data_IF_914597284921
#
_entry.id   IF_914597284921
#
_cell.length_a   1.000
_cell.length_b   1.000
_cell.length_c   1.000
_cell.angle_alpha   90.00
_cell.angle_beta   90.00
_cell.angle_gamma   90.00
#
_symmetry.space_group_name_H-M   'P 1'
#
loop_
_entity.id
_entity.type
_entity.pdbx_description
1 polymer ?
#
# COMPACT_ATOMS: atom_id res chain seq x y z
N UNK A 1 -4.12 17.24 -53.73
CA UNK A 1 -3.64 16.03 -54.93
C UNK A 1 -2.34 16.11 -54.85
N UNK A 2 -0.88 16.21 -54.42
CA UNK A 2 0.27 15.78 -55.04
C UNK A 2 1.17 14.66 -53.99
N UNK A 3 1.39 13.47 -55.03
CA UNK A 3 1.94 12.94 -54.43
C UNK A 3 3.42 12.45 -54.66
N UNK A 4 3.95 12.70 -53.40
CA UNK A 4 5.66 12.48 -53.29
C UNK A 4 5.81 11.09 -52.69
N UNK A 5 6.53 10.30 -53.58
CA UNK A 5 6.74 9.18 -53.45
C UNK A 5 8.34 8.61 -52.67
N UNK A 6 8.52 8.28 -51.48
CA UNK A 6 9.70 8.06 -50.77
C UNK A 6 10.03 7.06 -51.42
N UNK A 7 12.11 6.84 -51.22
CA UNK A 7 12.70 5.04 -51.73
C UNK A 7 12.14 4.09 -51.34
N UNK A 8 11.88 2.99 -51.16
CA UNK A 8 12.00 1.63 -50.76
C UNK A 8 13.56 1.53 -50.13
N UNK A 9 13.70 1.37 -49.04
CA UNK A 9 15.14 0.67 -48.08
C UNK A 9 14.68 -0.81 -48.11
N UNK A 10 15.59 -2.00 -48.86
CA UNK A 10 15.66 -2.94 -48.78
C UNK A 10 16.36 -3.68 -47.45
N UNK A 11 15.89 -4.54 -46.47
CA UNK A 11 16.56 -5.03 -45.46
C UNK A 11 16.89 -6.54 -45.49
N UNK A 12 18.63 -6.38 -45.49
CA UNK A 12 18.78 -7.58 -46.06
C UNK A 12 18.55 -9.36 -45.06
N UNK A 13 18.31 -10.59 -45.30
CA UNK A 13 17.95 -11.34 -44.08
C UNK A 13 19.07 -12.33 -43.74
N UNK A 14 18.95 -12.46 -42.57
CA UNK A 14 20.56 -13.05 -41.90
C UNK A 14 20.42 -14.79 -42.63
N UNK A 15 21.22 -15.28 -42.44
CA UNK A 15 21.83 -16.88 -43.13
C UNK A 15 21.29 -17.50 -41.73
N UNK A 16 20.34 -18.78 -42.57
CA UNK A 16 19.99 -19.99 -41.78
C UNK A 16 21.25 -20.68 -41.34
N UNK A 17 21.31 -21.03 -39.71
CA UNK A 17 22.26 -21.88 -39.98
C UNK A 17 21.53 -23.48 -39.59
N UNK A 18 21.98 -24.19 -40.09
CA UNK A 18 21.82 -25.92 -40.39
C UNK A 18 22.32 -26.35 -39.19
N UNK A 19 21.22 -27.25 -38.61
CA UNK A 19 20.89 -28.56 -38.06
C UNK A 19 22.52 -29.66 -37.81
N UNK A 20 22.78 -29.20 -36.72
CA UNK A 20 23.69 -30.64 -36.79
C UNK A 20 23.43 -31.59 -35.00
N UNK A 21 22.86 -32.63 -35.34
CA UNK A 21 22.16 -33.86 -33.88
C UNK A 21 23.11 -34.78 -34.00
N UNK A 22 23.63 -34.62 -32.59
CA UNK A 22 24.70 -36.17 -32.24
C UNK A 22 23.81 -36.55 -30.94
N UNK A 23 23.73 -37.81 -31.56
CA UNK A 23 22.55 -38.96 -30.50
C UNK A 23 24.01 -39.48 -30.22
N UNK A 24 23.92 -39.64 -28.95
CA UNK A 24 24.67 -40.45 -27.43
C UNK A 24 23.87 -41.52 -27.24
N UNK A 25 23.94 -42.91 -27.33
CA UNK A 25 23.50 -44.09 -26.63
C UNK A 25 24.23 -44.43 -25.73
N UNK A 26 24.04 -44.55 -24.72
CA UNK A 26 24.27 -45.55 -23.75
C UNK A 26 23.19 -46.03 -22.69
N UNK A 27 22.54 -46.97 -22.33
CA UNK A 27 23.37 -48.54 -22.24
C UNK A 27 22.21 -48.82 -21.24
N UNK A 28 21.96 -50.23 -20.90
CA UNK A 28 20.89 -50.84 -20.70
C UNK A 28 21.06 -51.25 -18.89
N UNK A 29 20.48 -51.38 -18.07
CA UNK A 29 19.86 -52.29 -17.10
C UNK A 29 19.21 -52.45 -16.47
N UNK A 30 17.64 -53.01 -16.66
CA UNK A 30 16.66 -53.34 -15.82
C UNK A 30 16.86 -53.39 -13.85
N UNK A 31 16.12 -53.95 -13.25
CA UNK A 31 14.91 -54.89 -13.56
C UNK A 31 13.65 -54.48 -12.90
N UNK A 32 12.32 -54.85 -13.84
CA UNK A 32 11.39 -55.86 -13.81
C UNK A 32 10.99 -55.88 -12.31
N UNK A 33 9.76 -55.69 -12.02
CA UNK A 33 8.77 -55.85 -11.11
C UNK A 33 7.21 -56.28 -11.55
N UNK A 34 6.88 -57.18 -11.58
CA UNK A 34 5.45 -57.39 -11.80
C UNK A 34 4.09 -56.68 -11.72
N UNK A 35 3.07 -56.60 -12.76
CA UNK A 35 2.02 -55.97 -11.95
C UNK A 35 1.23 -57.40 -12.09
N UNK A 36 0.50 -57.08 -11.17
CA UNK A 36 -0.53 -57.62 -10.48
C UNK A 36 -1.83 -56.62 -10.86
N UNK A 37 -3.19 -57.99 -11.11
CA UNK A 37 -4.42 -56.96 -12.14
C UNK A 37 -5.51 -56.93 -11.04
N UNK A 38 -5.92 -55.80 -10.47
CA UNK A 38 -7.75 -55.97 -10.53
C UNK A 38 -8.53 -54.97 -11.43
N UNK A 39 -9.20 -55.44 -11.87
CA UNK A 39 -10.31 -55.36 -12.87
C UNK A 39 -11.48 -55.25 -12.33
N UNK A 40 -12.39 -53.93 -12.81
CA UNK A 40 -13.64 -53.93 -12.90
C UNK A 40 -14.63 -53.27 -11.61
N UNK A 41 -15.01 -51.99 -11.98
CA UNK A 41 -16.86 -52.34 -11.90
C UNK A 41 -17.37 -50.83 -13.17
N UNK A 42 -17.57 -50.49 -13.57
CA UNK A 42 -18.16 -49.66 -14.41
C UNK A 42 -19.86 -49.92 -13.76
N UNK A 43 -20.62 -48.89 -13.71
CA UNK A 43 -21.78 -48.71 -13.68
C UNK A 43 -21.68 -46.57 -13.74
N UNK A 44 -22.30 -45.95 -14.47
CA UNK A 44 -23.93 -46.13 -15.34
C UNK A 44 -24.82 -45.25 -14.80
N UNK A 45 -24.83 -44.29 -14.52
CA UNK A 45 -25.71 -43.42 -14.86
C UNK A 45 -26.26 -42.29 -15.94
N UNK A 46 -27.31 -41.87 -16.07
CA UNK A 46 -28.09 -41.77 -17.26
C UNK A 46 -28.52 -39.70 -17.21
N UNK A 47 -28.52 -39.38 -18.51
CA UNK A 47 -29.37 -38.09 -18.11
C UNK A 47 -30.41 -37.51 -17.76
N UNK A 48 -30.44 -36.41 -17.32
CA UNK A 48 -31.91 -35.69 -17.44
C UNK A 48 -31.16 -34.43 -17.14
N UNK A 49 -31.80 -33.56 -18.40
CA UNK A 49 -32.81 -32.75 -19.18
C UNK A 49 -32.96 -31.09 -18.11
N UNK A 50 -32.80 -30.43 -19.17
CA UNK A 50 -33.19 -28.78 -18.88
C UNK A 50 -34.31 -28.89 -18.19
N UNK A 51 -34.54 -27.65 -17.29
CA UNK A 51 -35.14 -27.09 -16.74
C UNK A 51 -34.93 -25.19 -17.22
N UNK A 52 -34.82 -24.49 -17.98
CA UNK A 52 -34.35 -23.30 -18.24
C UNK A 52 -35.37 -22.40 -17.32
N UNK A 53 -35.02 -21.25 -16.20
CA UNK A 53 -35.66 -20.48 -15.88
C UNK A 53 -35.62 -19.19 -15.63
N UNK A 54 -35.64 -18.02 -16.60
CA UNK A 54 -35.23 -17.05 -17.11
C UNK A 54 -35.75 -16.51 -15.77
N UNK A 55 -34.83 -15.49 -14.78
CA UNK A 55 -35.03 -14.74 -13.85
C UNK A 55 -34.17 -13.57 -14.14
N UNK A 56 -35.14 -12.10 -15.09
CA UNK A 56 -34.47 -10.51 -14.87
C UNK A 56 -33.98 -9.98 -13.21
N UNK A 57 -32.84 -9.47 -13.71
CA UNK A 57 -32.94 -8.55 -12.53
C UNK A 57 -33.14 -7.47 -12.94
N UNK A 58 -33.28 -6.84 -11.72
CA UNK A 58 -34.19 -5.33 -11.14
C UNK A 58 -33.23 -4.18 -11.74
N UNK A 59 -33.87 -2.75 -12.74
CA UNK A 59 -32.97 -1.95 -12.86
C UNK A 59 -32.36 -0.92 -11.85
N UNK A 60 -31.18 -0.52 -12.19
CA UNK A 60 -30.36 0.32 -10.70
C UNK A 60 -29.70 1.62 -11.61
N UNK A 61 -31.32 2.34 -12.25
CA UNK A 61 -30.82 3.74 -12.51
C UNK A 61 -31.28 4.83 -11.56
N UNK A 62 -31.96 4.32 -10.50
CA UNK A 62 -31.89 5.84 -9.73
C UNK A 62 -31.56 6.87 -9.11
N UNK A 63 -30.20 5.69 -8.49
CA UNK A 63 -29.10 6.83 -7.93
C UNK A 63 -27.93 7.07 -8.56
N UNK A 64 -27.63 7.25 -9.31
CA UNK A 64 -27.18 8.55 -10.22
C UNK A 64 -27.46 9.94 -10.23
N UNK A 65 -28.98 10.14 -10.49
CA UNK A 65 -28.94 11.83 -10.56
C UNK A 65 -29.32 12.55 -9.47
N UNK A 66 -29.20 12.02 -8.12
CA UNK A 66 -29.46 12.76 -6.63
C UNK A 66 -27.87 12.76 -6.48
N UNK A 67 -26.47 12.03 -6.96
CA UNK A 67 -25.12 12.51 -6.65
C UNK A 67 -25.07 13.96 -7.65
N UNK A 68 -25.25 14.11 -8.83
CA UNK A 68 -24.91 15.40 -9.53
C UNK A 68 -25.42 16.21 -9.29
N UNK A 69 -26.37 16.63 -8.67
CA UNK A 69 -27.68 18.11 -8.09
C UNK A 69 -26.58 18.62 -6.82
N UNK A 70 -26.00 17.42 -5.82
CA UNK A 70 -25.16 17.84 -4.86
C UNK A 70 -23.89 17.95 -5.01
N UNK A 71 -23.30 18.08 -6.47
CA UNK A 71 -22.14 18.31 -6.49
C UNK A 71 -21.98 19.61 -7.22
N UNK A 72 -23.05 19.79 -7.52
CA UNK A 72 -22.92 21.69 -8.45
C UNK A 72 -22.74 22.81 -7.15
N UNK A 73 -23.75 22.31 -6.23
CA UNK A 73 -23.75 23.11 -5.10
C UNK A 73 -22.71 23.20 -4.08
N UNK A 74 -21.81 22.46 -3.92
CA UNK A 74 -20.67 22.33 -3.29
C UNK A 74 -19.56 22.75 -3.38
N UNK A 75 -19.51 22.78 -5.07
CA UNK A 75 -18.62 23.29 -5.70
C UNK A 75 -18.16 24.95 -5.75
N UNK A 76 -19.02 25.61 -5.62
CA UNK A 76 -18.99 27.33 -5.23
C UNK A 76 -18.50 27.45 -3.96
N UNK A 77 -18.29 26.74 -3.16
CA UNK A 77 -18.00 27.10 -1.91
C UNK A 77 -16.37 27.40 -1.71
N UNK A 78 -15.71 26.82 -2.34
CA UNK A 78 -14.04 26.17 -1.76
C UNK A 78 -12.75 26.41 -2.74
N UNK A 79 -12.72 27.12 -3.62
CA UNK A 79 -11.74 27.74 -4.68
C UNK A 79 -11.62 28.69 -4.61
N UNK A 80 -11.04 29.88 -3.71
CA UNK A 80 -10.30 30.59 -4.37
C UNK A 80 -8.98 31.28 -3.77
N UNK A 81 -7.32 30.49 -4.08
CA UNK A 81 -6.87 31.57 -4.49
C UNK A 81 -6.67 31.37 -6.00
N UNK A 82 -7.59 32.53 -6.77
CA UNK A 82 -7.32 33.04 -8.08
C UNK A 82 -6.23 32.49 -9.01
N UNK A 83 -6.60 32.15 -10.08
CA UNK A 83 -4.99 31.93 -11.11
C UNK A 83 -4.33 33.37 -11.08
N UNK A 84 -5.43 34.50 -10.89
CA UNK A 84 -4.53 35.60 -10.90
C UNK A 84 -3.29 35.94 -9.30
N UNK A 85 -3.86 35.45 -8.77
CA UNK A 85 -2.85 35.63 -7.00
C UNK A 85 -1.85 34.64 -7.77
N UNK A 86 -1.43 33.47 -8.41
CA UNK A 86 -1.03 32.48 -8.45
C UNK A 86 0.52 33.10 -9.45
N UNK A 87 -0.66 33.47 -10.21
CA UNK A 87 0.26 34.80 -11.38
C UNK A 87 1.18 36.16 -11.04
N UNK A 88 0.69 36.49 -9.80
CA UNK A 88 0.90 37.62 -9.07
C UNK A 88 2.25 36.90 -8.48
N UNK A 89 2.22 36.11 -7.67
CA UNK A 89 3.37 35.10 -6.72
C UNK A 89 4.28 34.57 -7.88
N UNK A 90 4.09 34.47 -8.73
CA UNK A 90 4.68 33.77 -9.57
C UNK A 90 5.92 34.73 -10.21
N UNK A 91 5.02 36.12 -10.91
CA UNK A 91 5.98 37.18 -11.04
C UNK A 91 6.58 38.10 -10.23
N UNK A 92 6.05 37.96 -8.65
CA UNK A 92 7.22 38.18 -7.33
C UNK A 92 8.23 37.41 -7.20
N UNK A 93 8.08 35.87 -7.72
CA UNK A 93 9.27 35.21 -7.78
C UNK A 93 10.13 35.37 -8.60
N UNK A 94 9.49 36.04 -10.09
CA UNK A 94 10.55 36.15 -11.00
C UNK A 94 11.08 37.99 -10.97
N UNK A 95 11.12 38.55 -10.36
CA UNK A 95 11.63 40.07 -10.20
C UNK A 95 12.20 40.15 -8.68
N UNK A 96 12.42 39.26 -8.06
CA UNK A 96 12.92 39.21 -6.75
C UNK A 96 14.30 38.81 -7.23
N UNK A 97 15.60 39.99 -7.11
CA UNK A 97 16.93 39.39 -6.88
C UNK A 97 16.92 38.74 -5.88
N UNK A 98 17.89 37.50 -5.89
CA UNK A 98 18.70 36.07 -5.45
C UNK A 98 18.48 36.54 -3.85
N UNK A 99 18.32 35.94 -3.02
CA UNK A 99 19.20 35.96 -1.28
C UNK A 99 20.30 35.86 -1.13
N UNK A 100 20.65 37.33 -0.98
CA UNK A 100 22.08 38.04 -0.79
C UNK A 100 21.80 38.55 0.56
N UNK A 101 22.40 38.20 2.26
CA UNK A 101 22.59 38.56 3.20
C UNK A 101 22.00 39.59 3.39
N UNK A 102 21.01 39.41 4.51
CA UNK A 102 20.85 40.05 6.03
C UNK A 102 20.41 39.36 7.34
N UNK A 103 20.79 38.75 7.93
CA UNK A 103 20.54 38.85 9.62
C UNK A 103 21.57 39.19 10.16
N UNK A 104 21.81 40.21 10.74
CA UNK A 104 22.04 40.68 12.77
C UNK A 104 21.82 41.83 12.69
N UNK A 105 21.06 41.65 14.56
CA UNK A 105 20.85 43.04 15.38
C UNK A 105 19.29 42.57 15.67
N UNK A 106 18.87 42.33 16.70
CA UNK A 106 18.75 42.87 17.67
C UNK A 106 17.36 43.92 18.26
N UNK A 107 16.86 43.45 19.45
CA UNK A 107 17.18 43.21 20.86
C UNK A 107 16.27 43.53 21.21
N UNK A 108 15.60 42.96 22.52
CA UNK A 108 15.69 43.47 23.79
C UNK A 108 14.41 44.02 24.26
N UNK A 109 13.28 42.98 25.26
CA UNK A 109 12.38 44.03 25.91
C UNK A 109 11.94 43.11 26.95
N UNK A 110 12.15 44.39 28.59
CA UNK A 110 12.39 43.84 29.17
C UNK A 110 10.93 43.39 29.93
N UNK A 111 10.68 42.72 31.26
CA UNK A 111 10.52 41.83 32.16
C UNK A 111 9.16 43.08 33.12
N UNK A 112 7.85 42.70 33.17
CA UNK A 112 6.94 42.78 33.88
C UNK A 112 5.86 41.81 33.72
N UNK A 113 6.17 41.37 35.41
CA UNK A 113 5.70 41.92 36.77
C UNK A 113 4.15 41.34 36.80
N UNK A 114 3.61 40.30 37.55
CA UNK A 114 3.05 40.54 38.65
C UNK A 114 1.22 39.53 38.15
N UNK A 115 1.33 38.50 39.38
CA UNK A 115 -0.37 37.74 39.10
C UNK A 115 -0.63 36.55 39.44
N UNK A 116 -0.33 35.90 41.16
CA UNK A 116 -1.18 34.87 41.15
C UNK A 116 -2.64 34.98 41.59
N UNK A 117 -3.34 34.10 41.19
CA UNK A 117 -4.90 33.56 41.50
C UNK A 117 -4.87 32.53 41.14
N UNK A 118 -5.50 31.18 42.43
CA UNK A 118 -5.46 30.15 42.18
C UNK A 118 -7.10 30.08 42.39
N UNK A 119 -7.76 28.98 40.63
CA UNK A 119 -8.53 29.07 40.81
C UNK A 119 -8.41 27.03 40.50
N UNK A 120 -9.04 26.64 41.77
CA UNK A 120 -9.39 25.18 41.49
C UNK A 120 -10.62 24.87 40.65
N UNK A 121 -10.33 24.54 39.50
CA UNK A 121 -11.52 23.99 38.55
C UNK A 121 -11.47 22.53 38.69
N UNK A 122 -12.32 21.70 38.78
CA UNK A 122 -12.04 20.27 38.40
C UNK A 122 -11.87 20.01 37.37
N UNK A 123 -10.50 19.75 36.61
CA UNK A 123 -11.01 19.06 35.40
C UNK A 123 -11.37 17.56 35.10
N UNK A 124 -12.63 17.85 34.85
CA UNK A 124 -13.08 16.77 34.22
C UNK A 124 -12.53 16.04 33.10
N UNK A 125 -11.77 14.95 33.01
CA UNK A 125 -10.93 14.34 31.95
C UNK A 125 -11.75 14.48 30.82
N UNK A 126 -11.08 14.49 29.70
CA UNK A 126 -11.76 14.58 28.49
C UNK A 126 -11.64 13.07 27.78
N UNK A 127 -11.93 12.24 28.05
CA UNK A 127 -12.11 10.48 27.87
C UNK A 127 -13.36 10.60 26.78
N UNK A 128 -14.28 10.80 27.22
CA UNK A 128 -16.02 10.57 26.74
C UNK A 128 -15.96 10.93 25.32
N UNK A 129 -15.45 11.71 24.60
CA UNK A 129 -15.94 12.04 22.93
C UNK A 129 -15.54 11.40 21.69
N UNK A 130 -14.94 9.96 21.96
CA UNK A 130 -14.01 9.08 21.25
C UNK A 130 -15.58 8.05 20.91
N UNK A 131 -16.87 8.61 20.51
CA UNK A 131 -17.82 8.01 20.33
C UNK A 131 -18.04 7.43 18.56
N UNK A 132 -17.36 7.61 17.98
CA UNK A 132 -17.21 7.20 16.74
C UNK A 132 -15.65 5.72 16.51
N UNK A 133 -15.30 5.07 17.55
CA UNK A 133 -14.55 3.78 17.49
C UNK A 133 -15.35 2.74 16.63
N UNK A 134 -15.34 2.71 15.67
CA UNK A 134 -16.21 1.18 15.51
C UNK A 134 -15.64 0.31 16.07
N UNK A 135 -16.51 -0.88 16.81
CA UNK A 135 -16.35 -1.80 17.33
C UNK A 135 -15.05 -2.87 16.57
N UNK A 136 -14.47 -2.87 16.59
CA UNK A 136 -13.57 -3.60 16.53
C UNK A 136 -13.79 -4.77 15.81
N UNK A 137 -13.58 -4.83 14.49
CA UNK A 137 -14.78 -6.15 13.26
C UNK A 137 -14.51 -7.63 14.11
N UNK A 138 -15.25 -8.01 14.62
CA UNK A 138 -15.38 -9.54 14.88
C UNK A 138 -14.83 -10.49 13.84
N UNK A 139 -14.20 -11.38 13.31
CA UNK A 139 -14.15 -12.36 12.57
C UNK A 139 -15.27 -13.22 11.73
N UNK A 140 -15.38 -13.01 10.74
CA UNK A 140 -16.34 -13.67 10.32
C UNK A 140 -16.49 -14.97 10.35
N UNK A 141 -17.83 -15.56 10.96
CA UNK A 141 -18.41 -16.63 11.83
C UNK A 141 -18.18 -17.81 10.55
N UNK A 142 -18.00 -17.81 9.22
CA UNK A 142 -18.96 -18.71 8.03
C UNK A 142 -17.86 -18.28 6.93
N UNK A 143 -16.19 -18.16 6.69
CA UNK A 143 -15.79 -17.72 5.28
C UNK A 143 -16.02 -18.72 4.55
N UNK A 144 -15.80 -18.34 3.36
CA UNK A 144 -15.25 -19.32 2.35
C UNK A 144 -14.11 -19.90 1.88
N UNK A 145 -13.17 -20.44 2.40
CA UNK A 145 -12.37 -21.43 2.66
C UNK A 145 -12.16 -22.71 1.93
N UNK A 146 -10.99 -23.39 1.81
CA UNK A 146 -11.04 -25.13 1.63
C UNK A 146 -11.18 -25.82 3.00
N UNK A 147 -11.22 -26.91 2.90
CA UNK A 147 -11.07 -27.48 4.12
C UNK A 147 -9.52 -27.06 5.08
N UNK A 148 -8.64 -27.47 4.58
CA UNK A 148 -7.56 -27.16 5.52
C UNK A 148 -7.83 -25.43 6.08
N UNK A 149 -7.86 -24.45 5.28
CA UNK A 149 -8.34 -23.58 6.01
C UNK A 149 -9.65 -22.92 7.26
N UNK A 150 -10.61 -23.82 6.92
CA UNK A 150 -11.75 -24.06 7.25
C UNK A 150 -11.39 -24.47 8.74
N UNK A 151 -10.53 -25.77 8.78
CA UNK A 151 -10.19 -26.51 10.17
C UNK A 151 -9.39 -25.39 10.83
N UNK A 152 -8.32 -24.70 10.60
CA UNK A 152 -7.71 -23.96 10.96
C UNK A 152 -8.87 -22.80 11.52
N UNK A 153 -9.49 -22.06 10.52
CA UNK A 153 -10.68 -20.68 11.10
C UNK A 153 -11.08 -20.76 12.58
N UNK A 154 -12.14 -22.57 12.04
CA UNK A 154 -12.38 -23.05 13.76
C UNK A 154 -11.61 -22.62 14.88
N UNK A 155 -10.49 -23.00 14.85
CA UNK A 155 -9.48 -22.47 16.12
C UNK A 155 -9.20 -21.04 16.29
N UNK A 156 -9.23 -20.58 15.49
CA UNK A 156 -8.90 -18.97 14.97
C UNK A 156 -10.39 -18.30 16.39
N UNK A 157 -11.75 -18.77 15.65
CA UNK A 157 -12.61 -17.92 16.49
C UNK A 157 -12.67 -18.77 17.73
N UNK A 158 -12.24 -20.05 17.98
CA UNK A 158 -11.96 -20.67 19.59
C UNK A 158 -11.40 -19.59 20.17
N UNK A 159 -9.96 -19.64 19.92
CA UNK A 159 -9.25 -18.38 20.14
C UNK A 159 -9.36 -16.64 20.38
N UNK A 160 -10.35 -16.03 19.24
CA UNK A 160 -11.02 -14.98 19.28
C UNK A 160 -12.33 -14.60 20.61
N UNK A 161 -12.92 -15.81 20.60
CA UNK A 161 -13.98 -16.00 21.83
C UNK A 161 -13.36 -16.07 23.27
N UNK A 162 -12.21 -17.02 23.14
CA UNK A 162 -11.31 -16.97 24.73
C UNK A 162 -11.07 -15.49 24.79
N UNK A 163 -10.37 -14.40 24.24
CA UNK A 163 -9.99 -13.40 24.72
C UNK A 163 -10.83 -12.26 24.64
N UNK A 164 -12.43 -12.46 24.23
CA UNK A 164 -13.71 -11.39 24.10
C UNK A 164 -13.92 -11.66 25.35
N UNK A 165 -13.43 -12.88 26.27
CA UNK A 165 -14.33 -12.71 27.80
C UNK A 165 -13.33 -12.85 28.66
N UNK A 166 -12.39 -12.56 28.29
CA UNK A 166 -11.08 -12.00 29.17
C UNK A 166 -11.41 -10.90 29.91
N UNK A 167 -11.13 -10.44 31.48
CA UNK A 167 -11.08 -9.57 32.08
C UNK A 167 -10.76 -7.89 31.39
N UNK A 168 -11.48 -7.34 31.24
CA UNK A 168 -11.45 -5.57 30.51
C UNK A 168 -10.25 -5.30 31.33
N UNK A 169 -9.80 -5.59 32.25
CA UNK A 169 -8.33 -5.05 32.96
C UNK A 169 -6.67 -4.78 32.18
N UNK A 170 -7.18 -5.42 30.73
CA UNK A 170 -5.38 -5.43 29.92
C UNK A 170 -5.74 -3.72 29.50
N UNK A 171 -5.91 -2.93 29.87
CA UNK A 171 -5.58 -1.30 29.43
C UNK A 171 -6.81 -1.02 28.20
N UNK A 172 -6.69 0.09 27.53
CA UNK A 172 -7.73 0.44 26.42
C UNK A 172 -7.51 -0.44 25.27
N UNK A 173 -6.71 -1.19 24.68
CA UNK A 173 -6.42 -2.49 23.75
C UNK A 173 -6.41 -3.59 24.36
N UNK A 174 -7.32 -4.73 24.42
CA UNK A 174 -6.78 -6.46 23.96
C UNK A 174 -5.83 -6.77 22.80
N UNK A 175 -4.73 -6.41 23.38
CA UNK A 175 -3.38 -6.62 22.58
C UNK A 175 -3.94 -8.43 22.01
N UNK A 176 -3.53 -9.29 22.80
CA UNK A 176 -4.22 -10.92 22.15
C UNK A 176 -5.22 -10.52 21.60
N UNK A 177 -6.27 -10.44 21.33
CA UNK A 177 -7.76 -10.42 20.68
C UNK A 177 -7.26 -9.76 19.59
N UNK A 178 -6.39 -8.67 19.34
CA UNK A 178 -5.59 -7.76 18.22
C UNK A 178 -4.66 -8.56 16.84
N UNK A 179 -4.06 -9.36 18.10
CA UNK A 179 -3.15 -10.70 17.47
C UNK A 179 -3.92 -11.88 16.64
N UNK A 180 -4.92 -12.16 17.23
CA UNK A 180 -5.66 -13.23 16.63
C UNK A 180 -6.90 -12.67 16.02
N UNK A 181 -7.26 -11.34 15.39
CA UNK A 181 -7.85 -11.09 14.48
C UNK A 181 -6.49 -10.75 13.23
N UNK A 182 -5.30 -10.14 13.44
CA UNK A 182 -4.54 -9.92 12.14
C UNK A 182 -4.31 -11.46 11.45
N UNK A 183 -4.09 -12.39 12.26
CA UNK A 183 -4.10 -13.73 12.09
C UNK A 183 -4.76 -14.16 10.88
N UNK A 184 -6.18 -14.40 11.48
CA UNK A 184 -7.70 -14.15 11.10
C UNK A 184 -7.67 -13.83 9.59
N UNK A 185 -7.69 -12.61 9.60
CA UNK A 185 -7.97 -11.92 8.11
C UNK A 185 -6.76 -11.86 7.20
N UNK A 186 -5.61 -12.07 7.64
CA UNK A 186 -3.97 -12.48 6.84
C UNK A 186 -4.89 -13.64 6.49
N UNK A 187 -5.41 -14.62 6.95
CA UNK A 187 -5.66 -16.42 6.45
C UNK A 187 -6.90 -15.83 5.29
N UNK A 188 -8.02 -15.28 5.37
CA UNK A 188 -8.82 -14.54 4.95
C UNK A 188 -8.30 -14.41 3.36
N UNK A 189 -7.59 -13.12 3.46
CA UNK A 189 -6.87 -12.12 2.70
C UNK A 189 -5.55 -12.98 1.82
N UNK A 190 -5.36 -14.21 2.18
CA UNK A 190 -4.01 -14.94 0.98
C UNK A 190 -4.96 -15.80 0.74
N UNK A 191 -6.12 -16.50 0.97
CA UNK A 191 -6.73 -17.19 0.52
C UNK A 191 -7.07 -16.76 -1.10
N UNK A 192 -7.36 -17.68 -2.10
CA UNK A 192 -7.56 -17.50 -3.46
C UNK A 192 -8.68 -17.34 -3.64
N UNK A 193 -9.33 -17.05 -4.83
CA UNK A 193 -8.48 -16.62 -6.26
C UNK A 193 -7.88 -15.08 -5.60
N UNK A 194 -7.89 -14.35 -4.76
CA UNK A 194 -7.08 -13.57 -4.14
C UNK A 194 -5.48 -12.96 -4.82
N UNK A 195 -5.42 -12.36 -5.77
CA UNK A 195 -4.30 -11.98 -6.63
C UNK A 195 -2.80 -11.39 -5.46
N UNK A 196 -1.66 -11.59 -5.93
CA UNK A 196 -1.27 -12.60 -7.09
C UNK A 196 0.63 -13.25 -6.81
N UNK A 197 -0.11 -13.46 -5.07
CA UNK A 197 1.22 -14.34 -4.70
C UNK A 197 1.18 -15.98 -5.18
N UNK A 198 -0.05 -15.97 -5.35
CA UNK A 198 -0.49 -18.05 -5.51
C UNK A 198 -0.94 -18.30 -4.13
N UNK A 199 -1.04 -19.62 -4.08
CA UNK A 199 -1.42 -19.88 -2.87
C UNK A 199 -0.68 -20.56 -1.46
N UNK A 200 1.08 -20.28 -2.01
CA UNK A 200 2.07 -20.71 -1.22
C UNK A 200 1.92 -19.82 0.16
N UNK A 201 1.61 -18.44 0.21
CA UNK A 201 1.80 -17.87 1.86
C UNK A 201 0.16 -18.11 2.63
N UNK A 202 -0.68 -18.31 1.91
CA UNK A 202 -1.44 -18.99 2.23
C UNK A 202 -1.55 -20.86 2.99
N UNK A 203 -1.13 -21.36 2.27
CA UNK A 203 -0.35 -22.88 3.06
C UNK A 203 0.78 -22.35 3.81
N UNK A 204 0.94 -21.36 3.94
CA UNK A 204 2.47 -21.40 4.61
C UNK A 204 1.98 -20.81 5.86
N UNK A 205 0.69 -20.03 6.55
CA UNK A 205 0.02 -19.67 7.13
C UNK A 205 -0.54 -20.30 7.78
N UNK A 206 -1.39 -21.43 7.35
CA UNK A 206 -1.79 -22.95 7.58
C UNK A 206 -1.24 -23.80 8.24
N UNK A 207 0.13 -24.11 7.76
CA UNK A 207 1.18 -24.94 8.11
C UNK A 207 1.45 -23.88 9.69
N UNK A 208 1.97 -23.07 9.88
CA UNK A 208 2.03 -22.46 10.94
C UNK A 208 1.46 -22.38 12.08
N UNK A 209 0.00 -22.22 11.90
CA UNK A 209 -1.12 -22.72 12.64
C UNK A 209 -0.92 -23.36 12.89
N UNK A 210 -1.21 -24.48 12.04
CA UNK A 210 -0.85 -26.05 12.53
C UNK A 210 0.06 -26.86 13.60
N UNK A 211 1.49 -26.27 13.22
CA UNK A 211 2.59 -26.16 14.19
C UNK A 211 2.55 -25.82 15.49
N UNK A 212 1.94 -24.42 15.31
CA UNK A 212 1.62 -23.84 16.64
C UNK A 212 0.43 -25.04 17.42
N UNK A 213 -0.62 -24.84 16.77
CA UNK A 213 -1.51 -26.25 17.63
C UNK A 213 -0.93 -27.78 17.65
N UNK A 214 0.21 -28.00 17.29
CA UNK A 214 0.78 -29.39 17.84
C UNK A 214 1.61 -29.13 18.54
N UNK A 215 2.29 -27.99 18.53
CA UNK A 215 3.28 -27.72 19.51
C UNK A 215 2.78 -27.15 20.97
N UNK A 216 1.81 -27.26 21.14
CA UNK A 216 0.96 -26.29 22.48
C UNK A 216 0.45 -27.89 23.23
N UNK A 217 0.45 -27.68 24.54
CA UNK A 217 0.48 -28.69 25.32
C UNK A 217 -0.83 -28.39 26.31
N UNK A 218 -1.73 -27.14 26.04
CA UNK A 218 -3.13 -26.61 25.86
C UNK A 218 -3.89 -25.87 24.73
N UNK A 219 -5.39 -25.86 24.57
CA UNK A 219 -5.83 -25.01 23.88
C UNK A 219 -5.25 -23.70 24.39
N UNK A 220 -5.01 -23.40 25.64
CA UNK A 220 -4.98 -22.00 26.24
C UNK A 220 -3.57 -21.75 25.91
N UNK A 221 -2.64 -22.32 26.10
CA UNK A 221 -1.18 -21.87 25.57
C UNK A 221 -1.24 -22.13 23.95
N UNK A 222 -2.02 -22.53 23.16
CA UNK A 222 -2.35 -22.78 21.65
C UNK A 222 -2.70 -20.95 21.32
N UNK A 223 -3.91 -20.99 22.16
CA UNK A 223 -4.48 -19.42 21.78
C UNK A 223 -3.55 -18.41 21.92
N UNK A 224 -2.71 -18.33 22.89
CA UNK A 224 -1.26 -17.45 23.60
C UNK A 224 -0.47 -16.99 22.33
N UNK A 225 0.01 -18.37 22.22
CA UNK A 225 1.30 -18.55 20.71
C UNK A 225 0.42 -18.00 19.43
N UNK A 226 -0.50 -18.31 18.79
CA UNK A 226 -1.56 -17.69 17.97
C UNK A 226 -1.95 -16.22 17.78
N UNK A 227 -2.00 -15.68 18.87
CA UNK A 227 -2.09 -13.90 19.32
C UNK A 227 -0.50 -13.58 19.28
N UNK A 228 0.40 -14.58 19.66
CA UNK A 228 1.79 -13.92 19.92
C UNK A 228 2.00 -13.89 18.34
N UNK A 229 1.99 -14.60 17.52
CA UNK A 229 2.22 -14.84 16.10
C UNK A 229 1.36 -13.67 15.02
N UNK A 230 0.22 -13.49 15.51
CA UNK A 230 -0.61 -12.37 15.03
C UNK A 230 -0.23 -11.27 15.36
N UNK A 231 0.18 -10.72 16.71
CA UNK A 231 0.99 -9.75 16.94
C UNK A 231 2.59 -9.18 16.20
N UNK A 232 3.27 -10.34 16.10
CA UNK A 232 4.10 -10.32 16.01
C UNK A 232 4.30 -9.94 14.27
N UNK A 233 3.18 -10.23 13.31
CA UNK A 233 3.01 -10.26 11.94
C UNK A 233 2.61 -9.02 12.22
N UNK A 234 1.56 -8.19 13.06
CA UNK A 234 1.13 -6.52 13.31
C UNK A 234 2.38 -6.03 13.07
N UNK A 235 3.29 -6.11 14.18
CA UNK A 235 4.70 -5.32 14.35
C UNK A 235 5.56 -5.29 13.50
N UNK A 236 5.56 -6.25 12.21
CA UNK A 236 6.23 -6.38 11.22
C UNK A 236 5.68 -5.76 10.09
N UNK A 237 4.63 -5.31 9.59
CA UNK A 237 3.69 -5.12 9.34
C UNK A 237 4.09 -3.33 9.14
N UNK A 238 3.50 -2.77 10.73
CA UNK A 238 3.77 -1.63 11.13
C UNK A 238 4.90 -1.09 10.54
N UNK A 239 6.56 -1.80 10.98
CA UNK A 239 7.63 -1.13 10.78
C UNK A 239 8.15 -1.47 9.29
N UNK A 240 7.54 -2.52 8.16
CA UNK A 240 7.91 -1.84 6.89
C UNK A 240 6.92 -1.42 5.99
N UNK A 241 5.59 -0.65 6.55
CA UNK A 241 5.09 0.20 6.10
C UNK A 241 4.75 1.87 6.77
N UNK A 242 5.17 1.96 8.06
CA UNK A 242 4.65 2.37 8.49
C UNK A 242 6.14 3.45 8.53
N UNK A 243 6.38 5.01 8.12
CA UNK A 243 7.01 5.47 8.62
C UNK A 243 6.70 6.80 9.42
N UNK A 244 8.03 6.86 10.38
CA UNK A 244 7.98 7.93 11.47
C UNK A 244 7.93 9.23 10.74
N UNK A 245 6.86 9.27 10.36
CA UNK A 245 6.27 10.76 9.21
C UNK A 245 7.62 11.96 9.81
N UNK A 246 9.04 11.98 8.82
CA UNK A 246 9.57 12.82 9.02
C UNK A 246 10.52 13.00 10.43
N UNK A 247 10.97 12.48 10.68
CA UNK A 247 12.43 12.56 10.68
C UNK A 247 13.62 13.02 9.68
N UNK A 248 13.05 14.53 9.73
CA UNK A 248 13.94 15.03 9.04
C UNK A 248 15.55 14.58 9.39
N UNK A 249 15.80 13.97 8.68
CA UNK A 249 17.40 13.47 8.44
C UNK A 249 17.81 14.62 7.81
N UNK A 250 18.06 15.62 8.82
CA UNK A 250 19.23 16.65 8.52
C UNK A 250 20.58 15.56 8.41
N UNK A 251 21.14 16.06 7.12
CA UNK A 251 21.90 14.89 6.38
C UNK A 251 23.05 15.02 7.08
N UNK A 252 23.37 15.01 8.25
CA UNK A 252 24.74 14.76 8.88
C UNK A 252 25.86 13.77 7.95
N UNK A 253 26.22 14.17 6.98
CA UNK A 253 26.80 13.41 6.09
C UNK A 253 28.60 13.39 6.77
N UNK A 254 28.59 12.46 7.65
CA UNK A 254 29.74 11.62 7.74
C UNK A 254 30.24 10.96 7.19
N UNK A 255 30.31 10.31 6.01
CA UNK A 255 30.66 9.51 5.16
C UNK A 255 32.04 8.60 5.89
N UNK A 256 31.84 7.30 6.10
CA UNK A 256 33.29 6.43 6.43
C UNK A 256 33.56 5.90 5.71
N UNK A 257 34.70 6.30 4.86
CA UNK A 257 35.34 5.87 3.76
C UNK A 257 36.26 4.27 3.34
N UNK A 258 35.46 3.68 3.30
CA UNK A 258 35.60 2.02 3.29
C UNK A 258 35.25 1.35 2.47
N UNK A 259 34.43 1.78 1.47
CA UNK A 259 33.75 0.40 0.50
C UNK A 259 33.71 0.90 -1.13
N UNK A 260 34.45 0.44 -1.78
CA UNK A 260 34.01 -0.08 -3.16
C UNK A 260 32.82 0.80 -3.76
N UNK A 261 32.62 1.92 -4.22
CA UNK A 261 31.43 2.94 -4.34
C UNK A 261 31.14 2.77 -5.94
N UNK A 262 30.10 1.53 -5.87
CA UNK A 262 28.71 1.65 -6.69
C UNK A 262 28.39 3.45 -6.53
N UNK A 263 28.43 3.57 -7.12
CA UNK A 263 27.76 5.16 -7.24
C UNK A 263 26.29 5.39 -7.08
N UNK A 264 25.57 5.38 -5.63
CA UNK A 264 24.51 5.18 -5.63
C UNK A 264 24.16 6.50 -6.14
N UNK A 265 22.96 6.46 -6.80
CA UNK A 265 22.08 7.46 -6.92
C UNK A 265 22.05 8.55 -5.59
N UNK A 266 22.02 10.13 -5.63
CA UNK A 266 21.54 10.89 -5.34
C UNK A 266 20.09 10.92 -5.03
N UNK A 267 19.24 11.35 -3.21
CA UNK A 267 18.10 11.15 -3.07
C UNK A 267 17.10 11.93 -4.25
N UNK A 268 18.08 13.50 -4.79
CA UNK A 268 17.07 14.23 -5.61
C UNK A 268 16.90 13.41 -7.00
N UNK A 269 17.84 12.64 -7.48
CA UNK A 269 18.28 12.22 -9.07
C UNK A 269 16.59 11.12 -8.35
N UNK A 270 16.33 10.64 -7.10
CA UNK A 270 15.11 9.35 -7.19
C UNK A 270 13.55 10.35 -7.56
N UNK A 271 13.79 11.23 -6.65
CA UNK A 271 12.49 12.25 -6.93
C UNK A 271 12.31 12.64 -8.19
N UNK A 272 13.11 13.13 -8.79
CA UNK A 272 12.98 13.89 -10.30
C UNK A 272 12.95 12.65 -10.94
N UNK A 273 13.37 11.11 -10.81
CA UNK A 273 13.02 10.29 -11.74
C UNK A 273 11.46 10.29 -11.66
N UNK A 274 11.14 9.67 -9.97
CA UNK A 274 9.88 9.94 -9.90
C UNK A 274 8.80 10.54 -10.53
N UNK A 275 9.21 11.94 -10.07
CA UNK A 275 7.91 12.82 -10.85
C UNK A 275 8.14 13.11 -12.46
N UNK A 276 9.38 12.47 -12.70
CA UNK A 276 9.19 12.64 -14.34
C UNK A 276 8.26 11.31 -14.94
N UNK A 277 8.47 10.28 -14.32
CA UNK A 277 7.71 9.32 -14.75
C UNK A 277 6.11 9.03 -14.21
N UNK A 278 5.72 10.44 -13.34
CA UNK A 278 4.28 10.60 -13.16
C UNK A 278 4.01 11.91 -14.03
N UNK A 279 4.40 12.33 -14.65
CA UNK A 279 4.38 13.69 -15.35
C UNK A 279 4.37 15.06 -14.43
N UNK A 280 5.18 15.08 -13.55
CA UNK A 280 5.49 15.84 -12.36
C UNK A 280 3.87 16.05 -11.67
N UNK A 281 3.16 14.81 -11.67
CA UNK A 281 2.28 15.32 -10.60
C UNK A 281 1.83 14.08 -9.79
N UNK A 282 0.89 14.53 -8.11
CA UNK A 282 0.71 13.60 -7.53
C UNK A 282 0.01 12.50 -8.04
N UNK A 283 0.17 11.45 -8.19
CA UNK A 283 -1.11 10.49 -8.88
C UNK A 283 -2.01 10.09 -8.56
N UNK A 284 -2.60 10.15 -7.12
CA UNK A 284 -3.83 10.62 -6.68
C UNK A 284 -4.85 11.99 -6.61
N UNK A 285 -4.03 13.00 -6.55
CA UNK A 285 -4.74 14.09 -7.00
C UNK A 285 -4.44 14.85 -8.35
N UNK A 286 -3.57 14.74 -9.15
CA UNK A 286 -2.86 15.19 -10.10
C UNK A 286 -2.85 16.28 -10.09
N UNK A 287 -2.64 16.94 -8.85
CA UNK A 287 -1.45 18.49 -8.58
C UNK A 287 -0.45 18.05 -9.58
N UNK A 288 0.17 19.25 -10.10
CA UNK A 288 1.15 19.70 -9.97
C UNK A 288 1.89 19.61 -9.07
N UNK A 289 3.82 19.41 -9.19
CA UNK A 289 4.60 19.55 -8.76
C UNK A 289 5.16 20.72 -8.58
N UNK A 290 4.93 22.12 -7.48
CA UNK A 290 5.20 23.28 -7.41
C UNK A 290 6.53 23.95 -7.89
N UNK A 291 7.63 23.23 -7.64
CA UNK A 291 8.63 23.24 -7.52
C UNK A 291 9.33 23.23 -9.58
N UNK A 292 8.74 22.13 -9.86
CA UNK A 292 9.06 21.81 -11.47
C UNK A 292 8.48 22.56 -11.90
N UNK A 293 7.31 23.12 -11.46
CA UNK A 293 6.21 24.06 -12.40
C UNK A 293 7.03 25.38 -12.81
N UNK A 294 7.43 26.01 -11.34
CA UNK A 294 8.19 27.02 -11.49
C UNK A 294 9.51 27.20 -12.42
N UNK A 295 9.85 25.57 -12.42
CA UNK A 295 11.67 25.97 -13.49
C UNK A 295 11.57 25.40 -14.41
N UNK A 296 9.92 24.61 -15.22
CA UNK A 296 10.05 24.59 -16.30
C UNK A 296 8.69 25.16 -17.16
N UNK A 297 9.35 25.57 -18.23
CA UNK A 297 8.16 26.55 -18.95
C UNK A 297 7.55 26.05 -19.60
N UNK A 298 7.59 24.74 -20.29
CA UNK A 298 6.94 23.93 -20.51
C UNK A 298 5.59 22.96 -20.06
N UNK A 299 6.14 22.82 -18.60
CA UNK A 299 5.11 22.68 -17.78
C UNK A 299 4.18 23.70 -17.05
N UNK A 300 4.59 25.13 -17.52
CA UNK A 300 3.82 26.52 -16.79
C UNK A 300 2.51 26.08 -18.08
N UNK A 301 3.29 25.71 -19.38
CA UNK A 301 2.45 25.94 -20.20
C UNK A 301 1.36 24.81 -20.57
N UNK A 302 1.57 23.80 -20.33
CA UNK A 302 0.76 22.47 -20.02
C UNK A 302 -0.46 22.96 -18.38
N UNK A 303 0.26 23.46 -17.47
CA UNK A 303 -0.92 24.10 -16.64
C UNK A 303 -1.65 24.52 -17.04
N UNK A 304 -1.47 25.79 -17.63
CA UNK A 304 -2.17 26.93 -18.06
C UNK A 304 -3.67 26.21 -19.13
N UNK A 305 -3.39 25.08 -19.42
CA UNK A 305 -4.45 24.17 -20.36
C UNK A 305 -5.35 23.27 -19.65
N UNK A 306 -4.56 22.44 -18.10
CA UNK A 306 -5.50 21.47 -17.15
C UNK A 306 -6.05 22.11 -16.71
N UNK A 307 -5.70 23.36 -15.63
CA UNK A 307 -6.71 23.72 -14.79
C UNK A 307 -6.91 22.76 -13.74
N UNK A 308 -5.23 22.05 -13.12
CA UNK A 308 -4.84 21.24 -12.25
C UNK A 308 -4.66 22.38 -11.04
N UNK A 309 -4.84 22.16 -9.62
CA UNK A 309 -4.30 22.64 -9.00
C UNK A 309 -2.49 22.26 -8.67
N UNK A 310 -1.76 23.42 -8.02
CA UNK A 310 -0.57 23.10 -7.51
C UNK A 310 0.01 22.75 -6.12
N UNK A 311 0.76 21.99 -6.11
CA UNK A 311 1.37 21.37 -4.53
C UNK A 311 2.35 21.10 -4.08
N UNK A 312 3.45 20.65 -2.93
CA UNK A 312 4.29 20.01 -2.84
C UNK A 312 3.80 18.41 -3.01
N UNK A 313 4.81 18.01 -3.97
CA UNK A 313 4.71 16.57 -4.50
C UNK A 313 6.10 15.93 -4.14
N UNK A 314 6.09 14.80 -3.39
CA UNK A 314 7.21 14.21 -2.79
C UNK A 314 6.81 13.07 -2.76
N UNK A 315 8.28 11.85 -2.86
CA UNK A 315 8.78 10.54 -3.13
C UNK A 315 7.64 9.76 -1.89
N UNK A 316 7.00 9.12 -1.90
CA UNK A 316 6.38 8.35 -1.07
C UNK A 316 6.76 6.56 -1.70
N UNK A 317 7.59 5.70 -0.39
CA UNK A 317 8.07 4.36 -0.71
C UNK A 317 7.15 3.57 -0.31
N UNK A 318 6.39 2.63 -1.23
CA UNK A 318 5.83 1.12 -1.28
C UNK A 318 6.24 0.66 0.42
N UNK A 319 7.30 0.00 0.36
CA UNK A 319 8.05 -0.33 1.80
C UNK A 319 9.05 0.92 2.61
N UNK A 320 9.01 1.29 3.61
CA UNK A 320 9.44 1.75 4.13
C UNK A 320 11.06 1.94 4.04
N UNK A 321 12.05 2.82 3.94
CA UNK A 321 13.42 3.05 3.95
C UNK A 321 14.06 2.71 5.39
N UNK A 322 12.78 3.17 6.25
CA UNK A 322 13.58 2.95 7.80
C UNK A 322 12.79 1.47 8.14
N UNK A 323 12.50 0.40 7.34
CA UNK A 323 12.11 -0.89 7.38
C UNK A 323 13.57 -1.49 8.08
N UNK A 324 13.47 -2.22 9.48
CA UNK A 324 14.51 -3.21 9.74
C UNK A 324 14.62 -4.31 8.39
N UNK A 325 15.54 -4.46 8.28
CA UNK A 325 15.82 -6.18 7.16
C UNK A 325 15.56 -7.06 7.57
N UNK A 326 15.24 -7.06 9.37
CA UNK A 326 14.46 -8.40 9.46
C UNK A 326 13.01 -8.29 9.37
N UNK A 327 12.68 -7.26 9.61
CA UNK A 327 11.03 -7.14 9.29
C UNK A 327 11.10 -7.03 7.67
N UNK A 328 11.39 -6.43 7.03
CA UNK A 328 11.60 -6.64 5.72
C UNK A 328 11.60 -8.01 4.92
N UNK A 329 12.33 -9.02 5.72
CA UNK A 329 12.71 -10.36 5.31
C UNK A 329 11.46 -10.75 5.94
N UNK A 330 10.86 -10.78 7.06
CA UNK A 330 9.94 -12.02 7.48
C UNK A 330 8.48 -11.75 7.05
N UNK A 331 7.97 -9.87 6.32
CA UNK A 331 6.90 -10.43 5.38
C UNK A 331 6.51 -10.49 3.84
N UNK A 332 8.81 -10.67 3.38
CA UNK A 332 8.53 -10.83 1.92
C UNK A 332 8.27 -12.44 2.84
N UNK A 333 8.91 -12.85 3.19
CA UNK A 333 8.65 -14.15 3.52
C UNK A 333 7.05 -14.88 3.65
N UNK A 334 6.46 -14.16 4.33
CA UNK A 334 4.87 -14.39 4.63
C UNK A 334 4.14 -14.07 3.28
N UNK A 335 4.32 -13.94 2.27
CA UNK A 335 4.06 -13.43 0.59
C UNK A 335 5.20 -14.65 0.02
N UNK A 336 6.21 -14.98 0.27
CA UNK A 336 6.68 -16.68 -0.78
C UNK A 336 7.56 -15.55 -1.76
N UNK A 337 7.93 -14.37 -1.21
CA UNK A 337 8.62 -13.51 -1.71
C UNK A 337 9.89 -13.79 -1.25
N UNK A 338 10.72 -14.30 -0.80
CA UNK A 338 12.10 -14.56 0.11
C UNK A 338 13.34 -15.16 -1.32
N UNK A 339 13.20 -15.59 -1.53
CA UNK A 339 14.10 -16.42 -2.70
C UNK A 339 14.61 -15.60 -4.22
N UNK A 340 13.50 -14.29 -4.16
CA UNK A 340 14.24 -13.45 -5.62
C UNK A 340 13.80 -12.05 -5.51
N UNK A 341 13.06 -11.75 -5.40
CA UNK A 341 12.75 -10.17 -4.90
C UNK A 341 13.02 -9.07 -3.54
N UNK A 342 13.22 -10.42 -2.49
CA UNK A 342 14.57 -10.20 -1.35
C UNK A 342 15.49 -9.35 -1.57
N UNK A 343 16.41 -9.98 -2.58
CA UNK A 343 17.67 -9.82 -2.48
C UNK A 343 17.51 -8.19 -3.72
N UNK A 344 16.30 -7.75 -4.86
CA UNK A 344 16.29 -6.64 -5.28
C UNK A 344 15.71 -5.54 -4.77
N UNK A 345 14.80 -6.32 -3.54
CA UNK A 345 14.48 -4.97 -2.69
C UNK A 345 15.47 -4.61 -1.43
N UNK A 346 16.15 -5.61 -1.01
CA UNK A 346 16.90 -5.43 0.13
C UNK A 346 18.16 -4.79 0.05
N UNK A 347 18.71 -4.87 -1.05
CA UNK A 347 19.99 -4.51 -1.57
C UNK A 347 19.54 -2.78 -1.92
N UNK A 348 18.44 -2.29 -2.59
CA UNK A 348 18.05 -1.22 -2.65
C UNK A 348 16.58 -0.73 -2.47
N UNK A 349 16.17 -0.21 -1.16
CA UNK A 349 15.14 0.42 -1.56
C UNK A 349 14.63 1.45 -2.05
N UNK A 350 15.53 2.19 -2.80
CA UNK A 350 15.96 3.80 -3.41
C UNK A 350 15.43 3.22 -4.96
N UNK A 351 14.25 2.44 -4.96
CA UNK A 351 14.50 2.13 -6.34
C UNK A 351 12.84 2.43 -6.80
N UNK A 352 13.08 3.05 -8.35
CA UNK A 352 11.95 3.40 -8.75
C UNK A 352 10.86 2.71 -8.57
N UNK A 353 10.56 1.34 -8.70
CA UNK A 353 9.85 0.70 -8.49
C UNK A 353 9.07 0.03 -6.88
N UNK A 354 9.87 1.32 -5.98
CA UNK A 354 8.98 1.11 -4.72
C UNK A 354 8.72 2.45 -4.55
N UNK A 355 9.01 3.33 -5.54
CA UNK A 355 8.16 4.86 -5.08
C UNK A 355 6.88 5.71 -5.97
N UNK A 356 6.02 6.32 -5.16
CA UNK A 356 4.86 7.15 -5.90
C UNK A 356 5.48 8.57 -5.75
N UNK A 357 4.65 9.22 -6.75
CA UNK A 357 4.40 11.06 -6.78
C UNK A 357 3.24 10.84 -5.82
N UNK A 358 3.47 11.43 -4.55
CA UNK A 358 2.27 12.36 -3.74
C UNK A 358 2.34 13.22 -2.83
N UNK A 359 1.19 13.96 -3.06
CA UNK A 359 1.27 15.40 -2.09
C UNK A 359 1.57 15.11 -0.90
N UNK A 360 2.24 16.49 -0.21
CA UNK A 360 2.60 15.73 0.72
C UNK A 360 1.71 15.10 2.31
N UNK A 361 0.33 15.50 2.03
CA UNK A 361 -0.85 14.98 2.74
C UNK A 361 -0.80 14.05 2.72
N UNK A 362 -1.23 13.65 1.70
CA UNK A 362 -1.50 12.12 0.91
C UNK A 362 -0.42 11.30 0.99
N UNK A 363 0.75 11.89 1.06
CA UNK A 363 2.30 10.41 1.59
C UNK A 363 2.00 10.37 3.19
N UNK A 364 1.68 11.01 4.32
CA UNK A 364 1.33 10.75 5.54
C UNK A 364 0.17 9.40 5.82
N UNK A 365 -0.66 10.01 5.04
CA UNK A 365 -2.26 9.25 5.46
C UNK A 365 -1.39 7.85 3.97
N UNK A 366 -0.97 7.63 3.15
CA UNK A 366 -0.25 6.68 2.66
C UNK A 366 0.71 5.82 3.43
N UNK A 367 1.91 6.41 3.78
CA UNK A 367 2.55 5.43 4.93
C UNK A 367 1.54 5.36 6.44
N UNK A 368 0.81 5.51 6.83
CA UNK A 368 -0.22 5.50 7.71
C UNK A 368 -0.88 4.36 7.36
N UNK A 369 -1.01 3.81 6.23
CA UNK A 369 -1.63 2.84 5.55
C UNK A 369 -3.18 3.21 5.61
N UNK A 370 -3.71 4.70 6.11
CA UNK A 370 -4.76 5.40 6.10
C UNK A 370 -5.64 5.12 4.33
N UNK A 371 -4.78 5.08 3.16
CA UNK A 371 -5.45 4.50 2.17
C UNK A 371 -4.57 3.92 1.60
N UNK A 372 -4.99 3.15 0.53
CA UNK A 372 -3.89 1.99 -0.05
C UNK A 372 -4.33 1.89 -2.28
N UNK A 373 -3.80 1.62 -2.86
CA UNK A 373 -3.80 1.08 -4.26
C UNK A 373 -3.98 -0.19 -3.97
N UNK A 374 -5.57 -0.58 -4.56
CA UNK A 374 -5.84 -1.84 -4.53
C UNK A 374 -5.89 -2.12 -6.30
N UNK A 375 -5.16 -3.51 -6.99
CA UNK A 375 -5.01 -3.69 -8.18
C UNK A 375 -6.23 -4.25 -8.67
N UNK A 376 -6.85 -3.56 -10.09
CA UNK A 376 -7.85 -3.38 -10.71
C UNK A 376 -7.94 -5.18 -11.52
N UNK A 377 -8.51 -5.71 -11.48
CA UNK A 377 -8.61 -7.14 -12.03
C UNK A 377 -8.53 -6.80 -13.51
N UNK A 378 -7.70 -7.59 -14.01
CA UNK A 378 -7.50 -7.83 -16.07
C UNK A 378 -7.11 -6.22 -16.29
N UNK A 379 -6.87 -4.98 -15.71
CA UNK A 379 -6.33 -3.79 -16.01
C UNK A 379 -4.81 -3.60 -15.45
N UNK A 380 -3.98 -4.21 -16.29
CA UNK A 380 -2.43 -4.21 -15.81
C UNK A 380 -1.83 -2.63 -15.76
N UNK A 381 -1.64 -2.28 -14.49
CA UNK A 381 -0.94 -1.50 -13.91
C UNK A 381 -1.99 -0.24 -13.84
N UNK A 382 -3.12 -0.70 -13.43
CA UNK A 382 -4.35 0.52 -13.17
C UNK A 382 -4.75 -0.29 -11.40
N UNK A 383 -5.46 1.00 -10.51
CA UNK A 383 -5.29 0.90 -9.33
C UNK A 383 -6.61 1.50 -8.72
N UNK A 384 -7.28 0.76 -8.08
CA UNK A 384 -8.84 2.23 -6.95
C UNK A 384 -8.22 2.81 -6.34
N UNK A 385 -7.96 3.57 -5.77
CA UNK A 385 -7.66 4.39 -4.70
C UNK A 385 -8.65 4.36 -3.66
N UNK A 386 -8.36 3.27 -2.11
CA UNK A 386 -9.42 2.97 -1.39
C UNK A 386 -8.63 3.47 -0.08
N UNK A 387 -9.84 5.28 0.21
CA UNK A 387 -9.40 5.06 1.69
C UNK A 387 -9.64 4.07 3.01
N UNK A 388 -9.10 4.30 3.77
CA UNK A 388 -10.06 3.78 5.17
C UNK A 388 -11.18 3.82 5.79
N UNK A 389 -12.00 3.05 6.51
CA UNK A 389 -12.83 3.59 6.70
C UNK A 389 -12.88 5.45 7.45
N UNK A 390 -11.91 5.03 8.55
CA UNK A 390 -11.81 6.41 9.22
C UNK A 390 -11.05 7.95 8.19
N UNK A 391 -10.68 7.64 6.95
CA UNK A 391 -10.50 8.56 5.83
C UNK A 391 -11.34 9.07 4.93
N UNK A 392 -12.08 7.58 4.70
CA UNK A 392 -13.01 7.96 3.43
C UNK A 392 -14.28 9.26 3.86
N UNK A 393 -14.84 9.78 4.74
CA UNK A 393 -15.47 10.49 4.88
C UNK A 393 -14.98 11.84 4.98
N UNK A 394 -13.64 12.04 5.13
CA UNK A 394 -12.72 13.32 4.57
C UNK A 394 -12.18 13.37 3.75
N UNK A 395 -12.62 11.97 2.86
CA UNK A 395 -10.94 11.97 1.83
C UNK A 395 -11.35 12.94 0.64
N UNK A 396 -12.34 13.65 0.61
CA UNK A 396 -12.76 14.32 -0.50
C UNK A 396 -12.42 15.39 -0.72
N UNK A 397 -12.57 16.23 1.11
CA UNK A 397 -11.80 17.30 1.57
C UNK A 397 -10.63 18.23 1.63
N UNK A 398 -9.66 16.60 1.58
CA UNK A 398 -8.23 16.55 1.99
C UNK A 398 -8.18 16.84 0.14
N UNK A 399 -8.36 16.12 -0.50
CA UNK A 399 -8.11 15.74 -1.83
C UNK A 399 -8.87 16.41 -2.96
N UNK A 400 -8.80 17.76 -3.08
CA UNK A 400 -10.27 18.42 -4.32
C UNK A 400 -9.54 17.32 -5.12
N UNK A 401 -10.81 16.73 -5.29
CA UNK A 401 -11.25 15.96 -7.10
C UNK A 401 -9.98 14.43 -6.80
N UNK A 402 -10.17 13.61 -5.95
CA UNK A 402 -9.71 12.37 -5.70
C UNK A 402 -9.74 11.71 -6.95
N UNK A 403 -8.90 11.58 -7.81
CA UNK A 403 -8.65 10.00 -8.92
C UNK A 403 -9.57 8.79 -7.96
N UNK A 404 -10.29 8.32 -8.10
CA UNK A 404 -10.82 7.02 -7.81
C UNK A 404 -10.09 5.97 -8.52
N UNK A 405 -9.62 6.10 -9.43
CA UNK A 405 -8.86 4.50 -9.87
C UNK A 405 -7.41 5.86 -10.46
N UNK A 406 -6.62 5.17 -11.03
CA UNK A 406 -5.02 5.69 -11.55
C UNK A 406 -4.76 4.62 -12.65
N UNK A 407 -4.22 4.57 -13.68
CA UNK A 407 -3.10 3.99 -14.20
C UNK A 407 -2.04 4.26 -14.62
N UNK A 408 -1.46 3.76 -14.14
CA UNK A 408 0.51 3.80 -14.42
C UNK A 408 0.77 3.48 -16.01
N UNK A 409 1.41 4.56 -16.21
CA UNK A 409 1.39 4.52 -18.07
C UNK A 409 3.03 4.21 -18.40
N UNK A 410 3.87 3.65 -18.51
CA UNK A 410 4.96 3.74 -18.99
C UNK A 410 5.37 4.09 -20.27
N UNK A 411 6.33 4.85 -20.77
CA UNK A 411 6.55 5.54 -21.77
C UNK A 411 6.58 3.76 -22.29
N UNK A 412 6.10 3.46 -23.95
CA UNK A 412 5.87 1.74 -23.99
C UNK A 412 7.37 1.59 -24.77
N UNK A 413 7.88 2.32 -24.81
CA UNK A 413 9.75 2.08 -25.17
C UNK A 413 10.88 1.18 -23.73
N UNK A 414 10.79 0.51 -24.83
CA UNK A 414 11.82 -0.63 -23.59
C UNK A 414 12.65 0.20 -22.66
N UNK A 415 13.14 1.70 -22.74
CA UNK A 415 13.36 2.19 -22.27
C UNK A 415 12.81 3.50 -21.25
N UNK A 416 11.53 2.99 -21.26
CA UNK A 416 10.39 3.80 -20.29
C UNK A 416 10.94 3.43 -19.28
N UNK A 417 10.13 4.56 -18.32
CA UNK A 417 10.41 5.19 -16.53
C UNK A 417 9.91 3.85 -15.96
N UNK A 418 10.59 3.18 -15.52
CA UNK A 418 10.23 1.68 -14.37
C UNK A 418 9.47 2.37 -13.99
N UNK A 419 8.05 1.39 -13.62
CA UNK A 419 6.61 1.61 -12.51
C UNK A 419 7.05 1.12 -11.68
N UNK A 420 6.12 1.17 -10.45
CA UNK A 420 5.93 0.90 -9.03
C UNK A 420 5.70 -1.03 -9.30
N UNK A 421 6.40 -1.10 -8.23
CA UNK A 421 6.06 -2.77 -8.41
C UNK A 421 4.68 -3.27 -8.12
N UNK A 422 3.82 -3.81 -9.27
CA UNK A 422 2.36 -4.43 -8.83
C UNK A 422 2.38 -5.31 -7.36
N UNK A 423 3.71 -6.36 -6.92
CA UNK A 423 3.52 -6.92 -6.39
C UNK A 423 3.57 -6.10 -4.89
N UNK A 424 4.50 -5.46 -4.84
CA UNK A 424 4.72 -4.31 -3.64
C UNK A 424 3.48 -3.54 -3.32
N UNK A 425 2.71 -3.21 -4.19
CA UNK A 425 1.19 -2.43 -4.45
C UNK A 425 0.39 -3.44 -3.29
N UNK A 426 -0.06 -4.85 -4.20
CA UNK A 426 -1.18 -5.48 -4.03
C UNK A 426 -0.51 -5.81 -2.45
N UNK A 427 0.75 -6.25 -2.29
CA UNK A 427 1.18 -6.77 -0.45
C UNK A 427 0.76 -5.47 0.60
N UNK A 428 0.92 -4.29 0.26
CA UNK A 428 0.65 -3.46 1.10
C UNK A 428 -0.78 -3.13 1.08
N UNK A 429 -1.59 -3.04 -0.06
CA UNK A 429 -2.52 -2.91 -0.01
C UNK A 429 -3.86 -4.54 0.78
N UNK A 430 -2.86 -5.20 0.92
CA UNK A 430 -3.30 -6.43 1.88
C UNK A 430 -2.97 -6.12 2.88
N UNK A 431 -1.55 -5.68 3.25
CA UNK A 431 -1.18 -5.71 4.86
C UNK A 431 -2.25 -3.98 5.41
N UNK A 432 -2.93 -3.13 4.46
CA UNK A 432 -3.75 -2.19 4.90
C UNK A 432 -4.72 -2.56 5.43
N UNK A 433 -5.63 -3.59 4.43
CA UNK A 433 -7.11 -4.28 4.96
C UNK A 433 -6.70 -5.01 5.93
N UNK A 434 -5.76 -5.75 6.36
CA UNK A 434 -5.75 -6.31 7.49
C UNK A 434 -5.82 -5.67 8.63
N UNK A 435 -4.88 -4.47 8.53
CA UNK A 435 -4.51 -4.05 9.94
C UNK A 435 -5.87 -3.02 10.36
N UNK A 436 -6.54 -2.54 9.17
CA UNK A 436 -8.31 -2.15 9.43
C UNK A 436 -9.02 -2.81 9.94
N UNK A 437 -9.09 -3.92 9.54
CA UNK A 437 -9.90 -5.09 9.77
C UNK A 437 -10.28 -6.09 11.23
N UNK A 438 -8.63 -5.49 11.25
CA UNK A 438 -8.48 -6.09 12.37
C UNK A 438 -8.20 -5.21 14.32
N UNK A 439 -8.70 -4.21 13.73
CA UNK A 439 -8.38 -2.75 15.08
C UNK A 439 -6.82 -2.53 14.99
N UNK A 440 -6.06 -3.45 14.37
CA UNK A 440 -4.64 -2.53 15.31
C UNK A 440 -4.07 -1.53 14.81
N UNK A 441 -5.11 -0.67 13.87
CA UNK A 441 -4.66 1.05 13.42
C UNK A 441 -4.61 1.33 14.96
N UNK A 442 -6.04 1.22 15.38
CA UNK A 442 -6.83 1.90 16.28
C UNK A 442 -5.72 2.06 17.59
N UNK A 443 -5.08 0.54 17.72
CA UNK A 443 -4.11 0.60 19.00
C UNK A 443 -2.93 1.42 18.78
N UNK A 444 -2.51 1.38 17.16
CA UNK A 444 -1.34 1.95 16.95
C UNK A 444 -1.11 3.55 17.19
N UNK A 445 -2.61 4.21 16.36
CA UNK A 445 -2.67 5.73 16.99
C UNK A 445 -2.53 6.11 18.46
N UNK A 446 -3.67 5.00 19.45
CA UNK A 446 -3.78 5.48 20.98
C UNK A 446 -2.10 4.94 21.30
N UNK A 447 -0.97 4.92 20.93
CA UNK A 447 0.11 4.50 21.20
C UNK A 447 0.66 5.58 20.62
N UNK A 448 0.92 6.23 19.85
CA UNK A 448 1.35 7.62 19.36
C UNK A 448 1.12 8.96 20.17
N UNK A 449 -0.92 8.44 20.28
CA UNK A 449 -1.34 10.01 21.30
C UNK A 449 -0.71 9.74 22.68
N UNK A 450 -0.13 9.01 23.43
CA UNK A 450 0.12 8.78 24.50
C UNK A 450 1.79 9.54 24.54
N UNK A 451 2.52 9.35 23.61
CA UNK A 451 3.88 9.51 23.33
C UNK A 451 3.83 11.10 23.39
N UNK A 452 2.85 11.49 22.59
CA UNK A 452 3.00 13.45 21.81
C UNK A 452 2.20 14.18 23.66
N UNK A 453 1.59 13.21 24.41
CA UNK A 453 1.36 13.63 25.84
C UNK A 453 1.90 14.86 26.17
N UNK A 454 1.66 15.74 26.44
CA UNK A 454 2.86 16.86 27.61
C UNK A 454 3.45 16.09 28.81
#
# INVERSE_FOLDING_TARGET
MVLVAGPNVVVPSPPGESSDSAAVAVGAHGPSTTLQDLSSSASGFAFAAEVGVESTPPQQHETLAMRDSFWTASNAMYTTFTNAEIRRLLRFLKASPGPGRAWEAGKEVQHVGGGTSQAHGSLRSPSESYGFLSSPMTLPRQPQLDAEGQQHWSLILEAEAHFQVGDSEAGPYNDPLVGIRVLGHLLLALWPPCQPFGDSPYRRLCREVADIRRSAGSNEECYRELSRTGLLYRDHIFQIFWSDGETVSQEDTEVSAGQTAVEVPKAEDYLQYTLARDGYRCLVSGVYNIDSLLRSSELQQQYSTTNSGCSIVRTAHILSTSASETSTRAILRLFGLDTGMYNEVSTNLYTPSNTLSLQSSLRIHFSRLQFWLEPVHDQPNTYDVNPSPRLAPVFDTLVPRPRSRITLSGSGSAAGPVLPDPTLLAMRALCARVVHASGAVEQWDGALAVVDAP
#
